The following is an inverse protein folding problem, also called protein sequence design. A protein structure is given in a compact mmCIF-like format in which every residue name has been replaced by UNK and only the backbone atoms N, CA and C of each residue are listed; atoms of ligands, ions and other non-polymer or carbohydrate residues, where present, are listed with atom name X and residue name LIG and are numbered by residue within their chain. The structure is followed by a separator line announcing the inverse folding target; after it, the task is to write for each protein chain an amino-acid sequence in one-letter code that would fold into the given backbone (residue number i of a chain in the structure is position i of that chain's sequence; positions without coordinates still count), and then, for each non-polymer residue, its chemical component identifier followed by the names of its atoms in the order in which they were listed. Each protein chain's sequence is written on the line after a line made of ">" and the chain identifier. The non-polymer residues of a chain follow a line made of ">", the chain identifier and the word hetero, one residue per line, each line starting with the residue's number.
data_IF_809674429726
#
_entry.id   IF_809674429726
#
_cell.length_a   1.000
_cell.length_b   1.000
_cell.length_c   1.000
_cell.angle_alpha   90.00
_cell.angle_beta   90.00
_cell.angle_gamma   90.00
#
_symmetry.space_group_name_H-M   'P 1'
#
loop_
_entity.id
_entity.type
_entity.pdbx_description
1 polymer ?
#
# COMPACT_ATOMS: atom_id res chain seq x y z
N UNK A 1 14.81 61.96 -28.05
CA UNK A 1 14.33 60.89 -28.60
C UNK A 1 15.78 59.88 -28.15
N UNK A 2 15.44 58.44 -27.43
CA UNK A 2 15.78 57.74 -26.82
C UNK A 2 15.14 56.19 -27.33
N UNK A 3 15.34 55.64 -28.55
CA UNK A 3 15.44 54.14 -28.43
C UNK A 3 15.00 53.21 -28.02
N UNK A 4 13.95 52.87 -27.57
CA UNK A 4 13.11 51.59 -26.81
C UNK A 4 13.69 50.55 -27.48
N UNK A 5 14.60 49.59 -27.23
CA UNK A 5 15.09 48.48 -27.77
C UNK A 5 14.16 47.38 -27.12
N UNK A 6 12.88 47.55 -27.90
CA UNK A 6 12.17 45.82 -28.03
C UNK A 6 12.55 45.00 -27.86
N UNK A 7 12.77 44.09 -26.93
CA UNK A 7 12.89 42.64 -26.69
C UNK A 7 12.21 41.93 -27.13
N UNK A 8 12.69 41.22 -27.95
CA UNK A 8 11.59 40.17 -28.72
C UNK A 8 10.86 39.86 -28.06
N UNK A 9 9.40 38.98 -28.06
CA UNK A 9 8.79 38.49 -26.99
C UNK A 9 8.93 37.24 -27.36
N UNK A 10 9.64 36.35 -28.09
CA UNK A 10 10.06 35.03 -28.35
C UNK A 10 11.61 34.37 -27.30
N UNK A 11 12.12 36.10 -26.85
CA UNK A 11 13.48 35.12 -26.17
C UNK A 11 13.05 34.96 -24.74
N UNK A 12 11.74 35.88 -24.07
CA UNK A 12 11.36 35.93 -22.59
C UNK A 12 10.58 34.24 -22.65
N UNK A 13 10.22 34.19 -23.55
CA UNK A 13 9.48 32.98 -23.80
C UNK A 13 10.04 31.81 -23.45
N UNK A 14 11.49 31.48 -24.37
CA UNK A 14 12.53 30.43 -24.16
C UNK A 14 12.97 30.56 -22.55
N UNK A 15 12.94 31.76 -21.75
CA UNK A 15 13.97 32.01 -20.16
C UNK A 15 12.63 31.02 -19.98
N UNK A 16 11.58 31.47 -19.83
CA UNK A 16 10.32 30.82 -19.15
C UNK A 16 9.98 29.58 -19.31
N UNK A 17 10.41 28.67 -20.26
CA UNK A 17 10.39 27.49 -20.51
C UNK A 17 11.73 26.77 -19.58
N UNK A 18 13.10 27.23 -20.16
CA UNK A 18 14.55 27.01 -19.24
C UNK A 18 14.73 26.95 -18.01
N UNK A 19 13.63 27.53 -16.99
CA UNK A 19 14.12 27.12 -15.44
C UNK A 19 13.10 25.80 -14.79
N UNK A 20 11.91 25.27 -15.74
CA UNK A 20 11.63 24.12 -15.32
C UNK A 20 12.42 23.16 -15.97
N UNK A 21 12.88 23.45 -17.11
CA UNK A 21 13.66 22.19 -17.47
C UNK A 21 14.74 21.69 -16.81
N UNK A 22 15.49 23.07 -16.29
CA UNK A 22 16.94 22.84 -15.73
C UNK A 22 16.86 22.62 -14.55
N UNK A 23 15.45 22.37 -13.94
CA UNK A 23 15.35 22.05 -12.62
C UNK A 23 14.83 20.15 -12.59
N UNK A 24 14.12 19.89 -13.97
CA UNK A 24 14.19 18.39 -14.12
C UNK A 24 15.05 18.07 -14.38
N UNK A 25 15.99 18.88 -15.23
CA UNK A 25 17.40 17.96 -15.74
C UNK A 25 18.45 17.57 -14.27
N UNK A 26 18.68 18.67 -13.32
CA UNK A 26 19.11 18.75 -11.91
C UNK A 26 18.40 17.57 -11.60
N UNK A 27 17.02 17.62 -11.09
CA UNK A 27 16.59 16.10 -10.18
C UNK A 27 16.48 15.07 -10.95
N UNK A 28 16.81 14.60 -12.24
CA UNK A 28 16.79 13.37 -12.90
C UNK A 28 18.23 13.33 -12.85
N UNK A 29 19.52 14.42 -12.88
CA UNK A 29 20.97 13.97 -13.10
C UNK A 29 21.63 13.42 -11.40
N UNK A 30 20.30 14.16 -9.81
CA UNK A 30 21.00 13.70 -8.62
C UNK A 30 20.23 12.57 -8.66
N UNK A 31 19.20 12.35 -9.06
CA UNK A 31 18.41 11.07 -9.02
C UNK A 31 19.42 9.91 -9.53
N UNK A 32 19.63 9.87 -10.77
CA UNK A 32 20.45 8.73 -11.62
C UNK A 32 21.74 9.01 -11.08
N UNK A 33 22.41 9.74 -10.25
CA UNK A 33 23.76 9.90 -9.47
C UNK A 33 23.32 8.88 -8.17
N UNK A 34 22.39 9.07 -7.30
CA UNK A 34 22.07 8.78 -5.96
C UNK A 34 21.65 7.09 -6.42
N UNK A 35 20.83 6.79 -7.35
CA UNK A 35 20.87 5.32 -7.87
C UNK A 35 21.59 4.59 -8.34
N UNK A 36 22.45 5.23 -9.27
CA UNK A 36 24.13 4.77 -9.07
C UNK A 36 25.04 4.32 -7.92
N UNK A 37 24.87 5.08 -6.88
CA UNK A 37 25.50 4.85 -6.22
C UNK A 37 25.19 3.93 -5.07
N UNK A 38 23.66 3.73 -5.18
CA UNK A 38 22.85 2.61 -4.70
C UNK A 38 23.19 1.24 -5.21
N UNK A 39 23.42 1.72 -6.47
CA UNK A 39 23.90 0.08 -6.82
C UNK A 39 24.72 -0.54 -6.60
N UNK A 40 25.81 0.36 -6.50
CA UNK A 40 27.61 0.31 -5.73
C UNK A 40 27.72 -0.05 -4.61
N UNK A 41 26.67 0.39 -3.47
CA UNK A 41 26.57 -0.07 -1.99
C UNK A 41 25.70 -0.93 -1.44
N UNK A 42 24.85 -1.30 -2.29
CA UNK A 42 23.34 -2.63 -1.99
C UNK A 42 23.39 -3.55 -2.88
N UNK A 43 24.04 -3.33 -4.18
CA UNK A 43 24.09 -4.23 -5.11
C UNK A 43 23.13 -3.86 -6.27
N UNK A 44 22.96 -4.57 -7.58
CA UNK A 44 21.12 -4.25 -8.23
C UNK A 44 20.43 -4.38 -7.90
N UNK A 45 19.98 -5.25 -6.95
CA UNK A 45 18.84 -5.60 -6.48
C UNK A 45 17.54 -4.71 -5.90
N UNK A 46 19.06 -4.69 -4.69
CA UNK A 46 18.68 -3.48 -3.30
C UNK A 46 18.50 -2.62 -3.93
N UNK A 47 19.29 -1.98 -5.02
CA UNK A 47 19.17 -0.73 -5.48
C UNK A 47 17.86 -0.26 -5.82
N UNK A 48 17.59 -1.05 -6.90
CA UNK A 48 16.08 -1.09 -7.25
C UNK A 48 15.38 -0.85 -6.69
N UNK A 49 14.92 -1.44 -5.21
CA UNK A 49 14.46 -1.90 -4.52
C UNK A 49 14.44 -0.13 -3.56
N UNK A 50 15.54 0.41 -3.38
CA UNK A 50 15.81 1.49 -2.57
C UNK A 50 14.90 2.84 -3.68
N UNK A 51 15.48 2.73 -5.24
CA UNK A 51 15.02 4.12 -5.96
C UNK A 51 13.69 3.73 -6.19
N UNK A 52 12.78 2.74 -5.96
CA UNK A 52 11.21 2.65 -6.52
C UNK A 52 11.01 3.09 -5.42
N UNK A 53 11.18 2.50 -3.73
CA UNK A 53 10.36 2.39 -2.31
C UNK A 53 10.95 4.43 -2.38
N UNK A 54 11.69 4.72 -2.55
CA UNK A 54 12.09 6.64 -2.27
C UNK A 54 11.06 7.10 -2.52
N UNK A 55 11.10 7.62 -4.21
CA UNK A 55 9.59 8.27 -4.94
C UNK A 55 8.40 7.52 -4.19
N UNK A 56 7.92 6.77 -4.25
CA UNK A 56 6.72 5.66 -3.55
C UNK A 56 6.62 6.41 -2.06
N UNK A 57 7.65 6.38 -1.04
CA UNK A 57 7.43 7.07 0.06
C UNK A 57 7.08 8.08 0.32
N UNK A 58 8.35 9.24 -0.80
CA UNK A 58 7.61 10.62 -0.85
C UNK A 58 6.56 11.02 -1.13
N UNK A 59 5.93 10.36 -2.20
CA UNK A 59 4.53 10.56 -2.67
C UNK A 59 3.73 10.31 -1.81
N UNK A 60 3.35 8.78 -0.90
CA UNK A 60 3.12 8.93 0.21
C UNK A 60 2.88 9.74 0.98
N UNK A 61 3.86 10.07 1.43
CA UNK A 61 3.68 11.51 2.54
C UNK A 61 3.33 12.93 2.21
N UNK A 62 3.03 13.14 1.00
CA UNK A 62 2.90 13.79 0.24
C UNK A 62 1.21 14.03 0.49
N UNK A 63 0.15 12.93 0.34
CA UNK A 63 -0.92 12.75 0.68
C UNK A 63 -1.73 12.19 1.15
N UNK A 64 -2.18 12.17 2.38
CA UNK A 64 -3.02 10.68 2.80
C UNK A 64 -3.78 10.13 1.56
N UNK A 65 -4.18 10.49 0.51
CA UNK A 65 -4.96 9.80 -0.90
C UNK A 65 -3.63 8.18 -1.04
N UNK A 66 -2.58 9.15 -1.28
CA UNK A 66 -1.47 7.79 -1.98
C UNK A 66 -1.11 7.22 -0.68
N UNK A 67 -1.41 7.34 0.41
CA UNK A 67 -0.82 6.87 1.63
C UNK A 67 -2.36 5.33 1.63
N UNK A 68 -3.20 5.72 1.91
CA UNK A 68 -4.39 5.22 1.83
C UNK A 68 -4.40 4.12 0.80
N UNK A 69 -4.19 4.69 -0.54
CA UNK A 69 -3.68 3.60 -1.91
C UNK A 69 -2.36 2.20 -1.71
N UNK A 70 -1.31 3.03 -1.18
CA UNK A 70 -0.57 2.09 -0.91
C UNK A 70 -0.89 1.21 0.12
N UNK A 71 -1.04 1.80 1.20
CA UNK A 71 -1.69 0.41 2.25
C UNK A 71 -2.38 -0.68 1.48
N UNK A 72 -3.39 -0.42 0.71
CA UNK A 72 -4.65 -1.39 -0.32
C UNK A 72 -3.35 -1.88 -1.01
N UNK A 73 -2.19 -1.51 -1.51
CA UNK A 73 -1.79 -2.37 -2.74
C UNK A 73 -0.55 -3.13 -2.01
N UNK A 74 -0.21 -2.68 -1.08
CA UNK A 74 0.55 -3.74 0.14
C UNK A 74 -0.08 -5.06 0.90
N UNK A 75 -1.62 -4.50 0.96
CA UNK A 75 -2.70 -5.34 1.35
C UNK A 75 -2.68 -6.55 0.57
N UNK A 76 -3.22 -5.96 -0.81
CA UNK A 76 -3.47 -6.89 -1.98
C UNK A 76 -2.52 -7.73 -2.36
N UNK A 77 -1.10 -6.92 -2.72
CA UNK A 77 -0.50 -7.62 -3.46
C UNK A 77 0.84 -7.88 -3.04
N UNK A 78 1.18 -7.66 -1.80
CA UNK A 78 2.41 -7.99 -1.11
C UNK A 78 2.08 -7.77 0.48
N UNK A 79 1.09 -8.70 0.94
CA UNK A 79 0.73 -8.74 2.37
C UNK A 79 1.69 -9.04 3.52
N UNK A 80 2.73 -9.97 3.08
CA UNK A 80 3.67 -10.73 4.07
C UNK A 80 5.33 -10.01 3.99
N UNK A 81 5.05 -8.43 3.08
CA UNK A 81 6.51 -8.01 2.59
C UNK A 81 6.81 -7.00 4.29
N UNK A 82 7.79 -7.49 4.39
CA UNK A 82 8.69 -6.49 5.48
C UNK A 82 9.92 -5.60 5.32
N UNK A 83 10.27 -4.91 5.78
CA UNK A 83 11.38 -3.92 5.60
C UNK A 83 12.80 -4.94 6.06
N UNK A 84 13.89 -4.89 5.50
CA UNK A 84 14.87 -5.30 5.71
C UNK A 84 15.82 -5.22 6.31
N UNK A 85 15.47 -4.69 7.65
CA UNK A 85 16.18 -3.66 8.57
C UNK A 85 15.48 -4.80 10.21
N UNK A 86 16.27 -4.94 11.04
CA UNK A 86 16.30 -5.95 11.91
C UNK A 86 16.65 -4.79 12.95
N UNK A 87 15.48 -4.09 14.02
CA UNK A 87 15.61 -3.05 15.12
C UNK A 87 15.08 -4.17 16.45
N UNK A 88 15.43 -5.27 16.52
CA UNK A 88 14.73 -6.10 17.38
C UNK A 88 13.74 -6.81 17.21
N UNK A 89 13.07 -6.07 15.71
CA UNK A 89 11.86 -6.54 15.39
C UNK A 89 11.83 -5.97 14.04
N UNK A 90 11.23 -6.96 12.41
CA UNK A 90 11.77 -6.65 11.46
C UNK A 90 9.84 -6.20 10.92
N UNK A 91 9.77 -4.52 11.24
CA UNK A 91 8.51 -3.82 10.24
C UNK A 91 8.16 -4.28 9.12
N UNK A 92 6.67 -4.63 9.28
CA UNK A 92 6.23 -4.53 8.03
C UNK A 92 5.62 -4.00 6.89
N UNK A 93 6.18 -3.75 5.70
CA UNK A 93 5.54 -2.53 5.16
C UNK A 93 4.16 -1.80 5.45
N UNK A 94 3.24 -3.30 5.73
CA UNK A 94 1.84 -2.90 6.36
C UNK A 94 1.83 -1.87 7.32
N UNK A 95 2.77 -2.60 8.51
CA UNK A 95 2.86 -1.28 9.68
C UNK A 95 3.34 0.08 9.56
N UNK A 96 4.17 0.35 8.41
CA UNK A 96 5.09 1.50 8.19
C UNK A 96 3.72 1.89 7.59
N UNK A 97 3.09 1.81 6.83
CA UNK A 97 1.82 2.17 6.27
C UNK A 97 0.83 2.83 6.90
N UNK A 98 0.51 1.75 7.92
CA UNK A 98 -0.41 2.05 8.68
C UNK A 98 -0.24 3.17 9.99
N UNK A 99 0.57 2.92 10.70
CA UNK A 99 1.21 4.17 11.33
C UNK A 99 1.45 5.22 10.35
N UNK A 100 2.25 5.53 9.69
CA UNK A 100 2.34 6.80 8.69
C UNK A 100 1.26 7.28 8.43
N UNK A 101 0.21 6.30 8.00
CA UNK A 101 -1.11 7.17 7.85
C UNK A 101 -1.77 7.98 9.33
N UNK A 102 -1.65 7.42 10.28
CA UNK A 102 -2.02 7.52 11.38
C UNK A 102 -1.62 9.17 11.80
N UNK A 103 -0.23 9.03 11.93
CA UNK A 103 0.61 10.63 12.35
C UNK A 103 0.30 11.61 10.81
N UNK A 104 0.17 11.54 9.85
CA UNK A 104 -0.28 12.26 9.02
C UNK A 104 -1.47 12.90 9.22
N UNK A 105 -2.41 11.48 9.70
CA UNK A 105 -3.58 12.32 9.87
C UNK A 105 -4.23 13.10 10.97
N UNK A 106 -3.32 12.40 12.19
CA UNK A 106 -2.68 13.39 13.37
C UNK A 106 -2.43 14.66 13.60
N UNK A 107 -1.25 14.70 12.40
CA UNK A 107 -0.70 16.39 12.06
C UNK A 107 -1.66 16.81 11.11
N UNK A 108 -1.98 16.78 10.52
CA UNK A 108 -3.19 17.44 9.60
C UNK A 108 -4.19 17.75 10.56
N UNK A 109 -4.80 16.70 11.28
CA UNK A 109 -5.77 17.22 12.37
C UNK A 109 -5.24 18.24 13.34
N UNK A 110 -4.34 18.48 13.81
CA UNK A 110 -3.82 19.51 14.82
C UNK A 110 -3.63 21.04 13.89
N UNK A 111 -3.23 20.54 12.70
CA UNK A 111 -3.20 22.09 11.83
C UNK A 111 -4.51 22.19 10.88
N UNK A 112 -5.78 21.63 10.97
CA UNK A 112 -6.88 22.11 10.38
C UNK A 112 -7.53 22.26 11.20
N UNK A 113 -8.39 23.14 11.21
CA UNK A 113 -9.47 23.41 12.32
C UNK A 113 -10.79 23.12 11.26
N UNK A 114 -10.82 21.66 11.22
CA UNK A 114 -11.54 21.34 10.95
C UNK A 114 -12.23 19.97 11.71
N UNK A 115 -13.12 20.53 12.52
CA UNK A 115 -14.34 19.87 13.70
C UNK A 115 -14.58 19.18 13.60
N UNK A 116 -15.06 18.06 12.22
CA UNK A 116 -16.01 16.95 12.31
C UNK A 116 -15.09 15.94 12.58
N UNK A 117 -14.50 15.43 12.90
CA UNK A 117 -14.40 13.40 13.68
C UNK A 117 -15.57 12.70 13.60
N UNK A 118 -15.85 12.20 12.80
CA UNK A 118 -17.00 11.51 12.28
C UNK A 118 -16.58 9.93 13.11
N UNK A 119 -17.38 9.92 14.34
CA UNK A 119 -18.30 8.22 14.26
C UNK A 119 -19.13 7.34 14.18
N UNK A 120 -19.18 6.62 13.41
CA UNK A 120 -20.32 5.91 13.02
C UNK A 120 -20.93 4.72 13.99
N UNK A 121 -21.68 4.48 14.24
CA UNK A 121 -22.43 3.77 15.27
C UNK A 121 -21.35 2.24 14.77
N UNK A 122 -21.38 2.30 13.89
CA UNK A 122 -20.13 1.01 14.12
C UNK A 122 -18.92 1.20 14.44
N UNK A 123 -18.26 2.42 14.52
CA UNK A 123 -16.88 2.84 14.99
C UNK A 123 -17.33 2.94 16.53
N UNK A 124 -18.35 3.37 17.12
CA UNK A 124 -19.25 3.49 19.21
C UNK A 124 -18.71 1.91 19.23
N UNK A 125 -19.17 0.76 18.22
CA UNK A 125 -19.39 -0.65 18.17
C UNK A 125 -17.54 -1.07 18.54
N UNK A 126 -16.76 -0.77 17.54
CA UNK A 126 -15.20 -0.94 17.75
C UNK A 126 -14.80 -0.53 18.12
N UNK A 127 -14.80 0.71 18.74
CA UNK A 127 -14.27 1.55 20.04
C UNK A 127 -14.34 1.03 21.28
N UNK A 128 -15.62 -0.07 21.74
CA UNK A 128 -15.92 -1.04 22.54
C UNK A 128 -15.08 -2.02 22.88
N UNK A 129 -15.06 -2.94 21.04
CA UNK A 129 -14.07 -3.94 20.90
C UNK A 129 -12.51 -3.69 21.31
N UNK A 130 -11.91 -2.44 21.29
CA UNK A 130 -10.50 -1.99 21.28
C UNK A 130 -10.31 -1.53 22.52
N UNK A 131 -11.54 -1.21 23.32
CA UNK A 131 -11.55 -0.89 25.13
C UNK A 131 -11.16 -2.36 25.79
N UNK A 132 -12.21 -3.47 25.54
CA UNK A 132 -12.21 -4.64 26.00
C UNK A 132 -10.77 -5.25 25.32
N UNK A 133 -10.32 -5.31 24.26
CA UNK A 133 -9.03 -5.95 24.08
C UNK A 133 -8.32 -4.95 24.30
N UNK A 134 -7.78 -4.32 25.25
CA UNK A 134 -7.40 -3.56 25.79
C UNK A 134 -7.16 -3.88 27.30
N UNK A 135 -8.23 -4.41 27.59
CA UNK A 135 -8.39 -4.56 29.15
C UNK A 135 -8.37 -5.86 29.18
N UNK A 136 -8.68 -6.94 28.09
CA UNK A 136 -8.12 -8.31 27.89
C UNK A 136 -6.99 -8.22 28.24
N UNK A 137 -5.96 -7.87 27.38
CA UNK A 137 -4.99 -7.71 26.93
C UNK A 137 -4.29 -7.52 28.56
N UNK A 138 -4.01 -6.39 28.87
CA UNK A 138 -3.65 -5.81 30.38
C UNK A 138 -3.85 -6.78 31.47
N UNK A 139 -5.28 -7.25 31.46
CA UNK A 139 -5.80 -8.03 32.68
C UNK A 139 -5.19 -9.45 32.60
N UNK A 140 -4.18 -10.13 31.21
CA UNK A 140 -3.74 -11.31 30.73
C UNK A 140 -2.06 -11.19 31.21
N UNK A 141 -2.03 -9.81 31.22
CA UNK A 141 -0.55 -9.55 31.53
C UNK A 141 -0.40 -10.39 32.70
N UNK A 142 -1.29 -10.15 34.02
CA UNK A 142 -0.88 -10.45 35.33
C UNK A 142 -0.80 -12.29 35.10
N UNK A 143 -1.46 -13.19 34.35
CA UNK A 143 -1.22 -14.46 34.16
C UNK A 143 -0.18 -14.65 33.44
N UNK A 144 0.68 -14.34 32.29
CA UNK A 144 1.14 -14.64 31.69
C UNK A 144 2.35 -13.70 31.19
N UNK A 145 3.69 -13.42 31.09
CA UNK A 145 4.41 -12.63 30.86
C UNK A 145 4.22 -12.62 29.64
N UNK A 146 4.17 -11.08 28.67
CA UNK A 146 3.89 -10.92 27.33
C UNK A 146 5.18 -10.86 26.71
N UNK A 147 5.49 -11.71 25.46
CA UNK A 147 6.40 -11.90 25.01
C UNK A 147 6.52 -10.77 23.79
N UNK A 148 7.66 -10.25 23.19
CA UNK A 148 7.72 -9.54 21.78
C UNK A 148 7.17 -9.95 21.01
N UNK A 149 6.81 -10.96 20.55
CA UNK A 149 5.80 -11.63 19.00
C UNK A 149 4.19 -11.21 19.78
N UNK A 150 4.16 -11.61 21.28
CA UNK A 150 2.69 -11.07 21.53
C UNK A 150 2.16 -9.54 21.49
N UNK A 151 3.20 -8.97 22.21
CA UNK A 151 2.87 -7.14 22.11
C UNK A 151 3.17 -6.91 20.59
N UNK A 152 3.86 -7.34 19.79
CA UNK A 152 3.64 -6.93 18.12
C UNK A 152 2.34 -7.37 17.86
N UNK A 153 2.38 -8.91 17.67
CA UNK A 153 0.45 -9.06 17.24
C UNK A 153 -0.47 -8.26 17.48
N UNK A 154 -0.40 -8.52 18.88
CA UNK A 154 -1.88 -7.02 19.85
C UNK A 154 -1.35 -5.82 18.96
N UNK A 155 -0.14 -5.35 18.98
CA UNK A 155 -0.29 -3.61 18.33
C UNK A 155 -0.76 -3.75 16.63
N UNK A 156 -0.37 -4.97 16.00
CA UNK A 156 -0.63 -5.20 14.77
C UNK A 156 -2.55 -5.61 14.62
N UNK A 157 -2.75 -5.66 15.84
CA UNK A 157 -4.49 -6.10 15.70
C UNK A 157 -4.89 -4.56 15.84
N UNK A 158 -4.45 -3.38 17.03
CA UNK A 158 -5.03 -2.21 17.17
C UNK A 158 -4.76 -1.43 16.26
N UNK A 159 -3.71 -0.98 15.50
CA UNK A 159 -3.61 -0.74 14.15
C UNK A 159 -4.21 -0.67 13.03
N UNK A 160 -4.72 -2.44 12.66
CA UNK A 160 -5.26 -3.23 11.91
C UNK A 160 -6.89 -2.12 12.02
N UNK A 161 -7.36 -2.87 13.37
CA UNK A 161 -8.27 -1.98 13.75
C UNK A 161 -8.72 -0.38 13.98
N UNK A 162 -7.89 0.15 14.06
CA UNK A 162 -7.54 1.87 14.28
C UNK A 162 -7.16 2.10 12.89
N UNK A 163 -7.56 1.51 11.68
CA UNK A 163 -7.61 2.16 10.16
C UNK A 163 -8.72 2.28 9.82
N UNK A 164 -9.61 1.49 10.53
CA UNK A 164 -11.46 1.73 10.18
C UNK A 164 -11.46 3.59 10.77
N UNK A 165 -11.07 3.79 11.70
CA UNK A 165 -11.38 5.65 11.69
C UNK A 165 -10.43 6.41 10.70
N UNK A 166 -9.40 5.76 10.60
CA UNK A 166 -8.84 6.70 9.68
C UNK A 166 -9.72 6.87 8.30
N UNK A 167 -10.10 5.16 7.78
CA UNK A 167 -10.48 5.22 6.52
C UNK A 167 -12.07 6.09 6.64
N UNK A 168 -12.62 6.02 7.61
CA UNK A 168 -13.97 6.89 7.65
C UNK A 168 -13.85 7.96 7.72
N UNK A 169 -12.77 9.01 8.58
CA UNK A 169 -12.72 10.03 8.28
C UNK A 169 -11.65 10.53 7.56
N UNK A 170 -10.89 9.50 6.17
CA UNK A 170 -10.70 10.73 5.19
C UNK A 170 -11.67 10.03 3.82
N UNK A 171 -11.80 8.87 3.52
CA UNK A 171 -12.73 8.47 2.68
C UNK A 171 -14.27 9.25 2.20
N UNK A 172 -14.00 10.70 1.72
CA UNK A 172 -15.45 11.25 1.40
C UNK A 172 -15.54 11.43 -0.07
N UNK A 173 -16.80 11.54 -0.60
CA UNK A 173 -17.42 11.94 -1.47
C UNK A 173 -16.53 11.22 -3.05
N UNK A 174 -15.81 12.02 -3.31
CA UNK A 174 -14.92 11.53 -4.64
C UNK A 174 -14.00 10.68 -4.41
N UNK A 175 -13.38 10.63 -2.80
CA UNK A 175 -12.55 9.69 -2.60
C UNK A 175 -12.98 8.09 -2.70
N UNK A 176 -13.79 8.11 -1.82
CA UNK A 176 -14.42 7.05 -1.78
C UNK A 176 -14.28 6.28 -3.15
N UNK A 177 -15.06 6.98 -4.29
CA UNK A 177 -15.08 6.53 -5.26
C UNK A 177 -13.76 6.03 -6.14
N UNK A 178 -13.01 6.87 -5.94
CA UNK A 178 -11.68 6.59 -6.47
C UNK A 178 -11.24 5.00 -5.58
N UNK A 179 -10.75 5.21 -4.08
CA UNK A 179 -10.12 3.79 -3.51
C UNK A 179 -11.23 3.16 -3.98
N UNK A 180 -12.90 2.98 -4.02
CA UNK A 180 -13.14 1.38 -4.57
C UNK A 180 -12.72 0.92 -5.78
N UNK A 181 -12.49 2.22 -6.93
CA UNK A 181 -12.03 1.76 -8.11
C UNK A 181 -10.29 1.27 -8.07
N UNK A 182 -9.36 2.06 -6.84
CA UNK A 182 -7.96 1.52 -6.86
C UNK A 182 -8.36 -0.24 -5.92
N UNK A 183 -8.93 -0.43 -5.07
CA UNK A 183 -9.49 -1.31 -4.99
C UNK A 183 -9.77 -2.74 -5.52
N UNK A 184 -10.82 -2.49 -6.64
CA UNK A 184 -10.92 -3.26 -7.32
C UNK A 184 -10.15 -3.56 -8.75
N UNK A 185 -9.48 -2.53 -8.86
CA UNK A 185 -8.04 -2.59 -9.83
C UNK A 185 -6.95 -3.55 -8.71
N UNK A 186 -6.70 -3.43 -7.70
CA UNK A 186 -5.41 -4.19 -7.19
C UNK A 186 -6.23 -5.70 -7.00
N UNK A 187 -7.46 -6.19 -6.64
CA UNK A 187 -7.95 -7.34 -6.69
C UNK A 187 -7.69 -7.79 -7.98
N UNK A 188 -8.19 -7.32 -9.07
CA UNK A 188 -8.17 -7.58 -10.00
C UNK A 188 -6.71 -8.03 -10.56
N UNK A 189 -5.53 -7.18 -10.18
CA UNK A 189 -4.35 -7.28 -10.32
C UNK A 189 -3.56 -8.72 -9.04
N UNK A 190 -4.19 -9.06 -8.34
CA UNK A 190 -3.88 -9.80 -6.86
C UNK A 190 -4.27 -11.32 -8.07
N UNK A 191 -5.66 -11.18 -8.57
CA UNK A 191 -6.05 -12.86 -8.96
C UNK A 191 -5.35 -12.90 -10.55
N UNK A 192 -5.28 -11.79 -11.44
CA UNK A 192 -4.11 -12.19 -12.53
C UNK A 192 -2.94 -13.03 -11.98
N UNK A 193 -2.21 -11.71 -10.87
CA UNK A 193 -1.21 -12.62 -10.90
C UNK A 193 -1.41 -13.94 -10.45
N UNK A 194 -2.13 -14.57 -9.56
CA UNK A 194 -2.47 -15.93 -9.43
C UNK A 194 -3.17 -17.05 -10.13
N UNK A 195 -3.31 -16.45 -11.16
CA UNK A 195 -3.68 -17.30 -12.23
C UNK A 195 -2.51 -17.43 -13.50
N UNK A 196 -1.86 -16.17 -13.74
CA UNK A 196 -0.35 -16.77 -14.30
C UNK A 196 0.21 -17.27 -13.42
N UNK A 197 0.87 -17.07 -12.36
CA UNK A 197 1.62 -18.08 -11.40
C UNK A 197 0.99 -20.09 -11.52
N UNK A 198 -0.35 -19.84 -11.70
CA UNK A 198 -0.80 -21.22 -11.89
C UNK A 198 -0.69 -21.88 -12.82
N UNK A 199 -0.57 -21.03 -14.25
CA UNK A 199 -0.46 -21.65 -15.71
C UNK A 199 1.26 -21.76 -15.53
N UNK A 200 1.49 -21.17 -15.12
CA UNK A 200 3.53 -21.31 -15.09
C UNK A 200 3.95 -22.18 -14.64
N UNK A 201 5.21 -23.28 -15.25
CA UNK A 201 5.71 -24.34 -14.59
C UNK A 201 6.32 -24.06 -13.62
N UNK A 202 5.46 -25.13 -11.96
CA UNK A 202 5.80 -24.67 -10.80
C UNK A 202 7.22 -24.38 -10.30
N UNK A 203 8.45 -25.20 -11.26
CA UNK A 203 9.72 -24.64 -10.91
C UNK A 203 9.82 -22.90 -10.98
N UNK A 204 9.09 -22.18 -11.76
CA UNK A 204 9.49 -20.86 -12.19
C UNK A 204 8.48 -20.08 -11.13
N UNK A 205 7.43 -20.77 -11.18
CA UNK A 205 6.60 -20.05 -9.82
C UNK A 205 6.97 -19.92 -8.26
N UNK A 206 7.50 -21.05 -8.28
CA UNK A 206 8.22 -21.68 -6.80
C UNK A 206 9.84 -20.25 -7.38
N UNK A 207 10.34 -20.27 -8.19
CA UNK A 207 11.87 -19.53 -8.20
C UNK A 207 11.22 -18.01 -8.06
N UNK A 208 10.15 -17.53 -8.92
CA UNK A 208 9.54 -15.75 -9.16
C UNK A 208 9.03 -16.16 -7.27
N UNK A 209 8.50 -17.12 -6.59
CA UNK A 209 8.20 -16.52 -5.12
C UNK A 209 9.26 -16.17 -4.52
N UNK A 210 10.17 -17.22 -4.82
CA UNK A 210 11.38 -16.71 -3.75
C UNK A 210 12.61 -15.95 -3.76
N UNK A 211 12.41 -15.19 -4.53
CA UNK A 211 12.62 -14.12 -5.24
C UNK A 211 12.02 -12.69 -4.09
N UNK A 212 11.01 -13.02 -3.73
CA UNK A 212 10.38 -12.11 -2.27
C UNK A 212 10.56 -12.78 -1.32
N UNK A 213 11.70 -13.42 -1.10
CA UNK A 213 12.61 -13.50 0.40
C UNK A 213 13.57 -12.24 0.31
N UNK A 214 13.81 -11.55 -0.71
CA UNK A 214 14.34 -9.83 -0.60
C UNK A 214 13.57 -9.28 0.12
N UNK A 215 11.99 -9.35 0.42
CA UNK A 215 11.22 -8.32 0.74
C UNK A 215 11.15 -9.29 2.02
N UNK A 216 11.83 -10.08 2.84
CA UNK A 216 11.32 -10.60 4.04
C UNK A 216 10.29 -11.90 3.93
N UNK A 217 9.72 -12.27 2.47
CA UNK A 217 8.97 -13.56 2.67
C UNK A 217 9.62 -14.76 2.97
N UNK A 218 8.69 -15.64 3.71
CA UNK A 218 9.16 -17.32 3.81
C UNK A 218 9.46 -17.94 2.61
N UNK A 219 10.85 -18.46 2.93
CA UNK A 219 11.29 -19.08 1.02
C UNK A 219 10.99 -20.02 1.60
N UNK A 220 11.88 -21.14 0.37
CA UNK A 220 11.59 -22.41 0.13
C UNK A 220 10.00 -23.21 -0.57
N UNK A 221 10.04 -23.97 -0.07
CA UNK A 221 8.64 -24.81 -0.81
C UNK A 221 7.70 -23.77 -0.71
N UNK A 222 7.34 -23.02 -1.32
CA UNK A 222 6.22 -21.83 -1.23
C UNK A 222 4.74 -22.34 -1.85
N UNK A 223 5.04 -23.19 -2.21
CA UNK A 223 3.80 -24.12 -3.51
C UNK A 223 3.19 -25.38 -2.68
N UNK A 224 1.69 -25.09 -2.18
CA UNK A 224 1.34 -25.81 -1.57
C UNK A 224 0.07 -26.49 -2.10
N UNK A 225 0.16 -27.88 -2.17
CA UNK A 225 -0.76 -29.18 -2.83
C UNK A 225 -1.95 -29.23 -1.40
N UNK A 226 -2.48 -29.98 -2.02
CA UNK A 226 -3.69 -30.69 -1.31
C UNK A 226 -3.63 -31.58 -0.56
N UNK A 227 -3.59 -31.80 0.67
CA UNK A 227 -2.88 -32.78 1.88
C UNK A 227 -1.00 -32.53 1.65
N UNK A 228 -0.90 -31.82 1.53
CA UNK A 228 0.59 -31.48 1.25
C UNK A 228 1.47 -32.75 0.23
N UNK A 229 0.66 -33.38 -0.41
CA UNK A 229 0.85 -34.38 -1.99
C UNK A 229 1.27 -33.68 -3.14
N UNK A 230 2.48 -33.69 -3.45
CA UNK A 230 2.49 -32.99 -4.67
C UNK A 230 1.45 -33.73 -5.78
N UNK A 231 1.37 -35.21 -5.92
CA UNK A 231 0.18 -35.98 -6.59
C UNK A 231 -1.22 -35.38 -6.96
N UNK A 232 -1.37 -34.32 -5.82
CA UNK A 232 -2.73 -33.77 -5.83
C UNK A 232 -2.86 -32.52 -6.14
N UNK A 233 -4.00 -31.86 -6.55
CA UNK A 233 -4.33 -30.76 -7.21
C UNK A 233 -3.73 -29.52 -6.36
N UNK A 234 -3.35 -28.53 -6.72
CA UNK A 234 -2.00 -27.57 -6.28
C UNK A 234 -3.32 -26.62 -5.96
N UNK A 235 -3.09 -26.13 -4.52
CA UNK A 235 -3.73 -24.83 -4.14
C UNK A 235 -3.81 -24.00 -4.18
N UNK A 236 -4.50 -23.06 -3.94
CA UNK A 236 -4.80 -21.44 -4.64
C UNK A 236 -3.33 -20.74 -3.98
N UNK A 237 -2.44 -20.32 -5.63
CA UNK A 237 -1.17 -19.39 -5.66
C UNK A 237 -1.37 -17.75 -5.63
N UNK A 238 -0.65 -16.77 -4.83
CA UNK A 238 -0.64 -15.98 -5.21
C UNK A 238 0.84 -15.43 -4.47
N UNK A 239 0.81 -13.93 -4.41
CA UNK A 239 2.22 -13.51 -3.27
C UNK A 239 1.61 -13.33 -1.76
N UNK A 240 0.18 -13.92 -1.69
CA UNK A 240 -0.04 -14.54 -0.54
C UNK A 240 0.72 -15.51 0.16
N UNK A 241 1.37 -15.90 1.04
CA UNK A 241 2.29 -17.42 1.72
C UNK A 241 0.69 -18.39 1.72
N UNK A 242 -0.36 -18.04 2.62
CA UNK A 242 -1.22 -18.98 2.41
C UNK A 242 -2.32 -19.15 1.64
N UNK A 243 -2.83 -19.86 1.62
CA UNK A 243 -3.66 -20.33 -0.11
C UNK A 243 -4.91 -19.54 1.01
N UNK A 244 -5.54 -20.01 1.78
CA UNK A 244 -6.32 -19.78 2.04
C UNK A 244 -6.86 -18.10 2.42
N UNK A 245 -5.99 -17.60 2.75
CA UNK A 245 -6.01 -15.87 3.06
C UNK A 245 -5.77 -15.42 1.57
N UNK A 246 -5.34 -15.82 0.53
CA UNK A 246 -5.49 -15.63 -1.06
C UNK A 246 -7.04 -16.05 -1.27
N UNK A 247 -7.27 -16.79 -1.13
CA UNK A 247 -8.63 -17.21 -1.68
C UNK A 247 -10.18 -16.32 -0.72
N UNK A 248 -9.82 -15.76 0.80
CA UNK A 248 -10.59 -15.17 1.17
C UNK A 248 -10.32 -13.46 0.68
N UNK A 249 -9.43 -13.34 0.39
CA UNK A 249 -9.11 -11.59 -0.55
C UNK A 249 -10.03 -11.77 -1.47
N UNK A 250 -9.67 -12.91 -2.47
CA UNK A 250 -10.16 -12.45 -4.20
C UNK A 250 -12.00 -13.04 -3.44
N UNK A 251 -12.62 -13.68 -2.60
CA UNK A 251 -13.79 -13.43 -2.46
C UNK A 251 -14.40 -12.57 -2.12
N UNK A 252 -14.17 -11.54 -1.08
CA UNK A 252 -14.00 -10.48 -0.40
C UNK A 252 -14.32 -9.31 -2.10
N UNK A 253 -13.21 -9.59 -2.79
CA UNK A 253 -12.74 -8.58 -3.95
C UNK A 253 -14.08 -9.15 -5.31
N UNK A 254 -14.33 -10.06 -5.29
CA UNK A 254 -15.47 -10.93 -5.89
C UNK A 254 -16.75 -10.09 -5.49
N UNK A 255 -16.78 -10.38 -4.11
CA UNK A 255 -18.01 -9.94 -3.63
C UNK A 255 -18.17 -8.27 -3.90
N UNK A 256 -17.16 -7.67 -3.53
CA UNK A 256 -17.50 -6.08 -4.00
C UNK A 256 -17.49 -5.26 -5.34
N UNK A 257 -16.83 -6.57 -6.47
CA UNK A 257 -17.09 -5.95 -7.45
C UNK A 257 -18.27 -6.48 -8.29
N UNK A 258 -18.91 -7.69 -7.43
CA UNK A 258 -20.21 -8.27 -8.31
C UNK A 258 -21.23 -6.68 -8.92
N UNK A 259 -21.83 -5.95 -7.83
CA UNK A 259 -23.21 -5.12 -7.72
C UNK A 259 -22.43 -4.21 -9.14
N UNK A 260 -21.14 -3.76 -9.78
CA UNK A 260 -20.53 -3.23 -10.57
C UNK A 260 -21.25 -3.48 -11.74
N UNK A 261 -20.81 -4.60 -11.93
CA UNK A 261 -21.52 -5.42 -13.12
C UNK A 261 -22.77 -5.62 -13.15
N UNK A 262 -23.46 -5.37 -12.24
CA UNK A 262 -25.23 -5.02 -12.46
C UNK A 262 -25.50 -4.11 -12.56
N UNK A 263 -24.90 -2.67 -11.61
CA UNK A 263 -24.85 -1.48 -11.88
C UNK A 263 -25.16 -0.60 -13.41
N UNK A 264 -26.46 -0.48 -13.75
CA UNK A 264 -27.12 0.18 -15.33
C UNK A 264 -25.75 1.29 -14.95
N UNK A 265 -24.86 0.96 -15.91
CA UNK A 265 -23.56 2.58 -16.08
C UNK A 265 -24.72 3.40 -16.11
N UNK A 266 -24.41 4.86 -15.66
CA UNK A 266 -25.16 6.25 -16.29
C UNK A 266 -23.87 6.76 -16.98
N UNK A 267 -24.66 6.27 -18.28
CA UNK A 267 -24.33 6.71 -19.48
C UNK A 267 -25.52 7.21 -20.38
N UNK A 268 -25.82 8.84 -19.47
CA UNK A 268 -27.45 9.36 -20.25
C UNK A 268 -27.23 10.25 -19.20
N UNK A 269 -26.03 11.33 -19.33
CA UNK A 269 -26.50 12.46 -18.76
C UNK A 269 -25.62 13.76 -19.64
N UNK A 270 -24.72 13.06 -21.09
CA UNK A 270 -24.65 13.96 -21.72
C UNK A 270 -25.10 14.02 -22.73
N UNK A 271 -26.70 13.96 -23.12
CA UNK A 271 -27.65 13.99 -24.07
C UNK A 271 -28.39 14.86 -23.95
N UNK A 272 -28.69 15.98 -22.81
CA UNK A 272 -29.87 16.55 -22.61
C UNK A 272 -28.71 18.03 -22.18
N UNK A 273 -28.66 18.66 -22.82
CA UNK A 273 -28.31 20.61 -23.00
C UNK A 273 -28.75 20.55 -24.35
#
# INVERSE_FOLDING_TARGET
>A
MQPTVAINPWASALLRRGGRNRNVLFLSLFGAVLAGALVVLLGPPLALVVVVAMPVAVVTLLDVRYFLWGALAVITLLPFATLPVDIGVTPTFLEVMLVGAIALVLVRGIHSNRTRFELSPVGVGLLLFLGLMVASFVMGIAHARPSVTSIRRFADLLLALGFFFIALNVLEGRLVRQTYKVLVTLGAAAAFVGIALYFLPNWLSESFLNKLTLLGYPGGAVLRYVEDNPALALRAIGTSVDPNVFGGLLAIMGGLSIPRLFSPGTRRQVLSR
#
